data_IF_904741468930
#
_entry.id   IF_904741468930
#
_cell.length_a   1.000
_cell.length_b   1.000
_cell.length_c   1.000
_cell.angle_alpha   90.00
_cell.angle_beta   90.00
_cell.angle_gamma   90.00
#
_symmetry.space_group_name_H-M   'P 1'
#
loop_
_entity.id
_entity.type
_entity.pdbx_description
1 polymer ?
#
# COMPACT_ATOMS: atom_id res chain seq x y z
N UNK A 1 -58.60 -65.35 10.21
CA UNK A 1 -58.15 -64.28 11.71
C UNK A 1 -59.22 -63.81 12.12
N UNK A 2 -59.82 -63.66 13.22
CA UNK A 2 -60.42 -62.46 13.64
C UNK A 2 -59.55 -61.17 14.08
N UNK A 3 -59.45 -60.16 13.92
CA UNK A 3 -58.33 -58.99 14.85
C UNK A 3 -59.74 -58.67 15.83
N UNK A 4 -59.31 -59.00 17.30
CA UNK A 4 -59.57 -58.40 18.42
C UNK A 4 -59.41 -57.06 18.27
N UNK A 5 -60.74 -56.37 18.00
CA UNK A 5 -60.14 -54.60 18.60
C UNK A 5 -59.92 -54.13 19.34
N UNK A 6 -58.75 -53.51 19.59
CA UNK A 6 -57.93 -53.22 20.78
C UNK A 6 -58.69 -52.12 21.64
N UNK A 7 -59.30 -52.26 23.23
CA UNK A 7 -59.54 -51.58 23.84
C UNK A 7 -59.54 -49.98 23.79
N UNK A 8 -59.66 -49.15 23.84
CA UNK A 8 -59.86 -47.57 23.93
C UNK A 8 -58.85 -47.14 24.56
N UNK A 9 -58.67 -48.20 25.91
CA UNK A 9 -57.56 -47.46 26.87
C UNK A 9 -56.17 -47.93 26.33
N UNK A 10 -56.04 -49.04 25.57
CA UNK A 10 -54.70 -49.44 25.19
C UNK A 10 -54.36 -48.78 24.07
N UNK A 11 -55.65 -48.02 23.31
CA UNK A 11 -54.94 -47.01 22.13
C UNK A 11 -54.14 -46.06 22.28
N UNK A 12 -55.19 -45.19 23.82
CA UNK A 12 -54.69 -44.29 24.58
C UNK A 12 -53.05 -44.55 24.57
N UNK A 13 -53.42 -45.45 25.91
CA UNK A 13 -51.53 -45.44 26.01
C UNK A 13 -50.92 -45.35 25.27
N UNK A 14 -51.28 -46.27 23.52
CA UNK A 14 -49.92 -46.23 22.43
C UNK A 14 -49.48 -44.82 22.10
N UNK A 15 -50.90 -43.92 22.37
CA UNK A 15 -51.00 -42.46 21.91
C UNK A 15 -49.59 -42.30 22.85
N UNK A 16 -49.93 -41.90 23.37
CA UNK A 16 -48.97 -41.56 25.21
C UNK A 16 -47.81 -41.52 25.08
N UNK A 17 -47.34 -42.81 24.99
CA UNK A 17 -46.02 -43.95 24.89
C UNK A 17 -45.54 -42.76 23.48
N UNK A 18 -45.91 -43.21 22.55
CA UNK A 18 -45.76 -42.19 21.00
C UNK A 18 -44.95 -41.17 21.16
N UNK A 19 -46.00 -40.20 22.16
CA UNK A 19 -46.21 -39.10 22.24
C UNK A 19 -44.66 -38.53 23.24
N UNK A 20 -44.59 -39.52 23.98
CA UNK A 20 -43.20 -39.54 25.30
C UNK A 20 -42.04 -39.89 23.95
N UNK A 21 -41.90 -40.73 23.64
CA UNK A 21 -41.23 -41.02 22.69
C UNK A 21 -40.95 -39.77 21.74
N UNK A 22 -41.86 -39.15 21.06
CA UNK A 22 -41.27 -38.73 20.27
C UNK A 22 -41.05 -36.88 20.08
N UNK A 23 -41.28 -36.77 21.65
CA UNK A 23 -40.66 -35.51 22.47
C UNK A 23 -39.33 -35.56 22.99
N UNK A 24 -38.80 -37.35 23.58
CA UNK A 24 -37.36 -37.52 23.94
C UNK A 24 -36.62 -37.42 22.57
N UNK A 25 -37.55 -37.68 21.49
CA UNK A 25 -36.44 -38.21 20.05
C UNK A 25 -36.22 -36.75 19.67
N UNK A 26 -37.06 -35.97 19.77
CA UNK A 26 -37.25 -34.09 18.96
C UNK A 26 -36.22 -33.77 19.90
N UNK A 27 -36.24 -33.42 21.42
CA UNK A 27 -35.18 -33.23 22.38
C UNK A 27 -33.29 -33.69 22.25
N UNK A 28 -33.53 -35.17 21.82
CA UNK A 28 -32.15 -35.68 21.42
C UNK A 28 -31.45 -34.59 20.28
N UNK A 29 -32.52 -34.78 19.29
CA UNK A 29 -32.32 -34.31 17.79
C UNK A 29 -31.89 -32.88 17.94
N UNK A 30 -32.54 -31.66 18.74
CA UNK A 30 -32.27 -30.79 18.66
C UNK A 30 -30.93 -30.70 19.57
N UNK A 31 -30.64 -31.39 20.61
CA UNK A 31 -29.15 -31.57 21.74
C UNK A 31 -28.02 -31.83 20.79
N UNK A 32 -28.28 -32.55 19.91
CA UNK A 32 -27.53 -32.92 18.78
C UNK A 32 -26.89 -32.26 17.85
N UNK A 33 -27.83 -31.40 17.32
CA UNK A 33 -27.69 -30.11 16.31
C UNK A 33 -26.97 -28.86 16.66
N UNK A 34 -27.53 -28.86 18.33
CA UNK A 34 -27.37 -27.67 19.13
C UNK A 34 -25.38 -27.62 19.56
N UNK A 35 -25.16 -29.56 19.45
CA UNK A 35 -23.96 -29.67 19.85
C UNK A 35 -22.91 -29.27 18.66
N UNK A 36 -23.45 -30.11 17.68
CA UNK A 36 -22.89 -29.93 16.06
C UNK A 36 -22.89 -28.57 15.80
N UNK A 37 -23.50 -27.69 16.13
CA UNK A 37 -23.44 -25.89 15.43
C UNK A 37 -22.89 -25.21 16.62
N UNK A 38 -22.45 -25.88 17.99
CA UNK A 38 -21.17 -24.99 19.08
C UNK A 38 -20.04 -25.08 18.85
N UNK A 39 -19.05 -26.36 18.15
CA UNK A 39 -18.18 -26.95 17.71
C UNK A 39 -17.60 -26.22 16.50
N UNK A 40 -19.05 -25.55 15.79
CA UNK A 40 -17.61 -24.79 14.69
C UNK A 40 -17.58 -23.30 15.27
N UNK A 41 -16.51 -23.15 15.55
CA UNK A 41 -15.90 -21.82 16.47
C UNK A 41 -16.09 -21.04 14.84
N UNK A 42 -16.57 -19.79 14.63
CA UNK A 42 -16.72 -18.80 13.63
C UNK A 42 -15.16 -18.28 13.42
N UNK A 43 -14.92 -18.94 12.35
CA UNK A 43 -13.54 -18.36 11.98
C UNK A 43 -13.87 -17.24 10.51
N UNK A 44 -13.65 -16.16 10.84
CA UNK A 44 -13.57 -15.54 9.38
C UNK A 44 -11.89 -14.48 9.14
N UNK A 45 -11.43 -14.43 8.70
CA UNK A 45 -10.16 -13.87 8.50
C UNK A 45 -10.41 -13.54 6.54
N UNK A 46 -10.42 -12.28 6.57
CA UNK A 46 -10.42 -11.95 4.85
C UNK A 46 -10.29 -10.83 4.78
N UNK A 47 -9.68 -10.24 3.50
CA UNK A 47 -9.81 -9.16 2.70
C UNK A 47 -10.65 -8.78 1.40
N UNK A 48 -10.54 -7.07 1.14
CA UNK A 48 -11.00 -7.13 0.32
C UNK A 48 -9.95 -7.00 -1.44
N UNK A 49 -8.89 -7.42 -0.83
CA UNK A 49 -7.67 -7.27 -2.18
C UNK A 49 -7.09 -8.67 -1.87
N UNK A 50 -6.46 -8.92 -0.92
CA UNK A 50 -5.69 -9.86 -0.84
C UNK A 50 -6.73 -11.39 -0.77
N UNK A 51 -6.56 -12.13 -1.46
CA UNK A 51 -7.11 -13.59 -1.80
C UNK A 51 -6.31 -14.75 -0.91
N UNK A 52 -7.34 -15.10 -0.28
CA UNK A 52 -7.30 -16.39 -0.15
C UNK A 52 -7.63 -17.68 -0.86
N UNK A 53 -7.03 -18.93 -0.56
CA UNK A 53 -6.92 -20.15 -1.48
C UNK A 53 -8.44 -20.76 -0.67
N UNK A 54 -9.48 -20.55 -0.34
CA UNK A 54 -9.87 -21.04 0.23
C UNK A 54 -11.34 -21.48 -0.60
N UNK A 55 -10.98 -21.90 -2.02
CA UNK A 55 -11.69 -22.41 -3.31
C UNK A 55 -10.55 -23.40 -3.77
N UNK A 56 -10.84 -24.82 -3.19
CA UNK A 56 -10.84 -26.14 -3.99
C UNK A 56 -9.04 -26.61 -3.84
N UNK A 57 -8.65 -25.22 -4.01
CA UNK A 57 -6.94 -25.61 -3.75
C UNK A 57 -6.30 -24.63 -2.54
N UNK A 58 -6.20 -24.72 -1.69
CA UNK A 58 -5.62 -23.79 -0.78
C UNK A 58 -4.09 -23.92 -1.01
N UNK A 59 -3.58 -22.11 -0.91
CA UNK A 59 -2.00 -22.14 -1.23
C UNK A 59 -1.28 -22.69 -0.21
N UNK A 60 -0.59 -23.67 -0.62
CA UNK A 60 0.23 -24.82 0.16
C UNK A 60 1.00 -23.17 0.49
N UNK A 61 2.10 -23.74 1.50
CA UNK A 61 2.98 -22.46 1.73
C UNK A 61 4.09 -22.36 1.15
N UNK A 62 4.16 -23.20 0.45
CA UNK A 62 5.18 -23.80 -0.36
C UNK A 62 4.79 -23.05 -2.02
N UNK A 63 3.45 -22.82 -2.37
CA UNK A 63 2.94 -22.33 -3.56
C UNK A 63 3.60 -20.99 -3.90
N UNK A 64 4.55 -20.75 -5.08
CA UNK A 64 5.59 -20.29 -5.96
C UNK A 64 5.00 -18.76 -5.79
N UNK A 65 5.47 -17.96 -4.86
CA UNK A 65 4.77 -16.76 -4.80
C UNK A 65 4.83 -15.95 -6.79
N UNK A 66 5.71 -16.60 -7.14
CA UNK A 66 5.81 -16.35 -8.71
C UNK A 66 4.90 -16.32 -9.61
N UNK A 67 3.70 -17.20 -9.64
CA UNK A 67 2.24 -17.62 -10.45
C UNK A 67 1.50 -16.58 -9.72
N UNK A 68 1.52 -15.74 -9.12
CA UNK A 68 0.36 -14.76 -8.29
C UNK A 68 0.01 -14.03 -9.33
N UNK A 69 -1.04 -13.77 -10.00
CA UNK A 69 -1.18 -12.62 -10.80
C UNK A 69 -1.20 -11.48 -10.06
N UNK A 70 -0.92 -10.48 -10.93
CA UNK A 70 0.03 -9.17 -10.39
C UNK A 70 -1.65 -8.48 -10.69
N UNK A 71 -2.18 -7.10 -9.46
CA UNK A 71 -3.27 -6.24 -9.42
C UNK A 71 -2.27 -5.32 -9.76
N UNK A 72 -2.88 -4.75 -10.83
CA UNK A 72 -2.40 -3.42 -11.21
C UNK A 72 -2.73 -2.55 -10.36
N UNK A 73 -1.95 -1.82 -9.39
CA UNK A 73 -2.39 -0.19 -9.00
C UNK A 73 -1.59 0.89 -9.67
N UNK A 74 -2.47 2.08 -10.11
CA UNK A 74 -2.18 2.79 -10.43
C UNK A 74 -2.22 3.97 -9.56
N UNK A 75 -0.81 4.64 -9.32
CA UNK A 75 -0.47 5.17 -8.64
C UNK A 75 -0.05 4.71 -7.46
N UNK A 76 0.85 5.76 -6.45
CA UNK A 76 2.02 5.09 -5.52
C UNK A 76 1.47 4.72 -3.95
N UNK A 77 0.09 4.33 -3.80
CA UNK A 77 -0.53 3.71 -2.61
C UNK A 77 -1.81 3.25 -2.79
N UNK A 78 -1.60 2.25 -2.37
CA UNK A 78 -3.18 1.55 -2.52
C UNK A 78 -3.95 1.11 -1.11
N UNK A 79 -4.98 1.04 -0.22
CA UNK A 79 -5.56 0.51 0.63
C UNK A 79 -6.57 -0.41 0.69
N UNK A 80 -6.07 -1.30 1.75
CA UNK A 80 -7.07 -2.80 1.72
C UNK A 80 -7.27 -2.39 3.42
N UNK A 81 -8.29 -3.73 3.76
CA UNK A 81 -8.75 -3.72 4.93
C UNK A 81 -8.47 -5.52 5.28
N UNK A 82 -8.07 -5.80 6.18
CA UNK A 82 -8.64 -7.19 6.30
C UNK A 82 -9.72 -6.91 8.02
N UNK A 83 -10.45 -7.93 7.69
CA UNK A 83 -11.54 -7.99 8.88
C UNK A 83 -11.59 -9.58 9.22
N UNK A 84 -12.81 -9.65 10.44
CA UNK A 84 -13.06 -10.85 11.00
C UNK A 84 -14.42 -11.93 10.95
N UNK A 85 -14.70 -11.14 9.82
CA UNK A 85 -15.87 -11.19 9.20
C UNK A 85 -16.32 -10.83 7.59
N UNK A 86 -17.43 -11.43 7.34
CA UNK A 86 -18.20 -11.29 5.93
C UNK A 86 -19.33 -10.52 6.11
N UNK A 87 -20.00 -9.93 7.23
CA UNK A 87 -21.04 -8.91 7.26
C UNK A 87 -21.08 -8.75 8.05
N UNK A 88 -22.48 -7.73 8.53
CA UNK A 88 -22.60 -7.30 10.25
C UNK A 88 -22.83 -8.21 11.24
N UNK A 89 -23.59 -9.39 10.66
CA UNK A 89 -23.79 -10.59 11.85
C UNK A 89 -23.12 -11.78 11.46
N UNK A 90 -22.43 -11.89 10.70
CA UNK A 90 -21.36 -12.97 10.36
C UNK A 90 -19.94 -12.48 10.84
N UNK A 91 -19.75 -12.58 11.85
CA UNK A 91 -17.98 -12.63 12.12
C UNK A 91 -17.61 -13.70 13.24
N UNK A 92 -15.97 -13.12 13.05
CA UNK A 92 -15.12 -14.61 14.27
C UNK A 92 -16.34 -13.97 15.93
N UNK A 93 -16.01 -15.16 16.72
CA UNK A 93 -16.82 -15.13 18.05
C UNK A 93 -14.92 -15.27 18.91
N UNK A 94 -13.90 -15.23 18.30
CA UNK A 94 -12.84 -15.75 18.80
C UNK A 94 -11.40 -14.21 18.11
N UNK A 95 -10.69 -13.87 18.99
CA UNK A 95 -9.75 -12.81 18.55
C UNK A 95 -8.86 -13.49 17.74
N UNK A 96 -8.07 -12.61 16.58
CA UNK A 96 -7.66 -12.98 15.45
C UNK A 96 -6.42 -12.11 15.71
N UNK A 97 -5.08 -13.48 16.14
CA UNK A 97 -3.93 -12.51 15.79
C UNK A 97 -3.28 -13.04 14.37
N UNK A 98 -2.58 -12.32 13.76
CA UNK A 98 -2.42 -12.23 12.19
C UNK A 98 -0.99 -11.70 12.17
N UNK A 99 0.07 -11.56 11.47
CA UNK A 99 0.83 -11.10 10.66
C UNK A 99 1.17 -10.70 9.27
N UNK A 100 1.68 -9.64 9.46
CA UNK A 100 1.92 -8.74 7.69
C UNK A 100 3.37 -8.60 7.56
N UNK A 101 3.65 -9.34 6.27
CA UNK A 101 4.73 -9.60 5.60
C UNK A 101 5.01 -8.76 4.30
N UNK A 102 5.86 -8.27 3.63
CA UNK A 102 6.25 -8.08 2.47
C UNK A 102 6.96 -8.78 1.52
N UNK A 103 7.00 -9.22 0.31
CA UNK A 103 7.87 -9.89 -0.44
C UNK A 103 8.18 -9.14 -1.67
N UNK A 104 9.66 -8.94 -1.80
CA UNK A 104 10.38 -8.74 -3.30
C UNK A 104 11.30 -9.72 -4.07
N UNK A 105 10.64 -9.45 -5.01
CA UNK A 105 11.70 -9.68 -5.91
C UNK A 105 13.31 -9.68 -6.57
N UNK A 106 14.22 -10.19 -5.41
CA UNK A 106 15.50 -9.84 -5.56
C UNK A 106 16.22 -10.18 -6.74
N UNK A 107 15.78 -10.95 -7.38
CA UNK A 107 16.76 -11.51 -9.19
C UNK A 107 17.00 -13.09 -9.00
N UNK A 108 16.72 -13.54 -7.47
CA UNK A 108 16.74 -14.65 -7.08
C UNK A 108 15.62 -15.85 -6.31
N UNK A 109 14.36 -15.18 -6.63
CA UNK A 109 13.32 -14.84 -6.33
C UNK A 109 12.96 -14.14 -4.91
N UNK A 110 11.36 -14.31 -4.72
CA UNK A 110 11.01 -13.38 -3.51
C UNK A 110 11.62 -13.87 -2.05
N UNK A 111 11.81 -12.82 -1.69
CA UNK A 111 12.54 -12.54 -0.50
C UNK A 111 11.69 -11.31 0.73
N UNK A 112 11.79 -11.89 1.66
CA UNK A 112 11.05 -11.27 2.98
C UNK A 112 11.76 -9.84 3.07
N UNK A 113 11.12 -8.53 2.99
CA UNK A 113 11.66 -7.51 3.37
C UNK A 113 11.50 -7.30 4.98
N UNK A 114 10.63 -7.60 5.70
CA UNK A 114 10.87 -7.37 6.91
C UNK A 114 11.66 -8.75 7.66
N UNK A 115 12.54 -7.98 8.59
CA UNK A 115 13.34 -9.21 9.62
C UNK A 115 12.57 -10.34 9.91
N UNK A 116 11.42 -9.39 10.53
CA UNK A 116 10.19 -9.96 11.67
C UNK A 116 9.15 -9.47 11.24
N UNK A 117 7.81 -10.45 10.80
CA UNK A 117 6.58 -9.75 10.48
C UNK A 117 5.93 -8.80 11.81
N UNK A 118 4.85 -7.86 11.09
CA UNK A 118 4.66 -7.23 12.09
C UNK A 118 3.28 -8.08 12.16
N UNK A 119 2.93 -7.77 14.11
CA UNK A 119 1.87 -8.61 14.21
C UNK A 119 1.03 -7.42 14.47
N UNK A 120 -0.46 -8.52 14.17
CA UNK A 120 -1.32 -7.39 14.24
C UNK A 120 -2.65 -8.23 15.47
N UNK A 121 -3.69 -7.80 15.76
CA UNK A 121 -4.87 -8.74 16.16
C UNK A 121 -6.40 -7.69 15.62
N UNK A 122 -7.20 -8.71 15.46
CA UNK A 122 -8.39 -8.29 14.93
C UNK A 122 -9.13 -8.35 16.04
N UNK A 123 -9.47 -8.15 17.01
CA UNK A 123 -10.40 -8.50 18.41
C UNK A 123 -12.15 -8.76 17.81
N UNK A 124 -12.39 -9.60 18.69
CA UNK A 124 -13.71 -10.07 18.42
C UNK A 124 -14.57 -8.51 19.67
N UNK A 125 -15.66 -8.66 18.24
CA UNK A 125 -16.70 -7.53 19.34
C UNK A 125 -17.83 -8.19 18.90
N UNK A 126 -19.16 -7.15 19.05
CA UNK A 126 -20.68 -7.44 18.64
C UNK A 126 -20.85 -7.50 17.34
N UNK A 127 -20.03 -6.81 16.25
CA UNK A 127 -19.64 -6.51 15.06
C UNK A 127 -18.49 -6.77 14.40
N UNK A 128 -18.49 -7.06 13.52
CA UNK A 128 -17.46 -7.46 12.26
C UNK A 128 -16.38 -6.14 12.87
N UNK A 129 -14.90 -6.74 13.23
CA UNK A 129 -13.89 -5.57 13.19
C UNK A 129 -13.04 -5.61 11.98
N UNK A 130 -12.58 -4.11 11.81
CA UNK A 130 -11.56 -4.39 10.39
C UNK A 130 -10.68 -3.58 10.24
N UNK A 131 -9.69 -3.49 9.94
CA UNK A 131 -8.16 -3.09 10.38
C UNK A 131 -7.76 -2.65 8.43
N UNK A 132 -7.38 -1.05 8.77
CA UNK A 132 -7.15 -0.78 7.22
C UNK A 132 -5.47 -0.50 7.47
N UNK A 133 -5.13 -0.95 6.30
CA UNK A 133 -3.93 -0.74 6.05
C UNK A 133 -3.62 -0.29 4.18
N UNK A 134 -2.57 0.88 4.61
CA UNK A 134 -1.92 1.59 3.07
C UNK A 134 -0.37 0.83 2.91
N UNK A 135 -0.93 0.56 2.03
CA UNK A 135 0.68 -0.03 1.06
C UNK A 135 0.66 1.20 0.01
N UNK A 136 2.17 1.23 0.15
CA UNK A 136 3.33 1.37 -0.85
C UNK A 136 4.45 0.59 -1.77
N UNK A 137 5.20 1.34 -2.63
CA UNK A 137 6.14 0.60 -3.42
C UNK A 137 7.36 0.46 -1.93
N UNK A 138 8.07 -1.23 -1.85
CA UNK A 138 8.75 -1.38 -0.45
C UNK A 138 10.42 -0.80 -1.22
N UNK A 139 10.96 -0.32 0.19
CA UNK A 139 12.58 -0.15 -0.09
C UNK A 139 13.03 -1.19 0.44
N UNK A 140 13.94 -2.33 -0.41
CA UNK A 140 14.56 -3.63 0.07
C UNK A 140 15.97 -2.95 -0.20
N UNK A 141 17.36 -2.96 0.61
CA UNK A 141 18.50 -3.00 0.18
C UNK A 141 18.69 -1.54 -0.75
N UNK A 142 18.25 -0.18 -0.60
CA UNK A 142 18.31 1.03 -1.17
C UNK A 142 17.65 0.84 -1.99
N UNK A 143 17.11 -0.13 -2.63
CA UNK A 143 16.39 -0.12 -4.13
C UNK A 143 14.88 0.06 -3.81
N UNK A 144 13.82 0.38 -4.69
CA UNK A 144 12.82 0.47 -4.75
C UNK A 144 12.06 -0.58 -5.58
N UNK A 145 10.69 -1.01 -5.32
CA UNK A 145 10.17 -2.55 -5.61
C UNK A 145 9.06 -2.18 -5.74
N UNK A 146 8.65 -1.83 -7.42
CA UNK A 146 7.11 -1.47 -7.35
C UNK A 146 6.22 -2.67 -7.59
N UNK A 147 7.26 -4.03 -7.68
CA UNK A 147 6.22 -5.08 -8.12
C UNK A 147 6.51 -5.92 -6.20
N UNK A 148 5.49 -5.93 -5.74
CA UNK A 148 5.29 -6.46 -4.09
C UNK A 148 3.98 -7.20 -3.77
N UNK A 149 4.73 -8.72 -3.11
CA UNK A 149 3.48 -9.30 -2.52
C UNK A 149 3.54 -8.75 -1.16
N UNK A 150 2.45 -9.08 -0.84
CA UNK A 150 1.30 -8.29 0.77
C UNK A 150 1.10 -10.12 1.21
N UNK A 151 1.60 -10.71 2.21
CA UNK A 151 0.99 -11.74 2.78
C UNK A 151 0.48 -11.06 4.18
N UNK A 152 -1.05 -11.74 4.16
CA UNK A 152 -1.05 -11.94 5.86
C UNK A 152 -1.64 -12.76 6.22
N UNK A 153 -1.40 -13.59 7.43
CA UNK A 153 -1.10 -14.38 7.73
C UNK A 153 -1.56 -14.79 9.58
N UNK A 154 -2.51 -15.21 9.39
CA UNK A 154 -3.27 -15.91 10.57
C UNK A 154 -2.62 -16.95 11.52
N UNK A 155 -2.00 -16.46 12.94
CA UNK A 155 -1.91 -17.26 13.70
C UNK A 155 -2.06 -17.78 14.68
N UNK A 156 -3.41 -17.50 15.27
CA UNK A 156 -4.34 -17.50 16.02
C UNK A 156 -5.67 -17.16 15.95
N UNK A 157 -7.17 -18.09 16.34
CA UNK A 157 -6.84 -18.96 16.40
C UNK A 157 -6.53 -20.57 15.72
N UNK A 158 -6.80 -20.08 14.08
CA UNK A 158 -6.38 -20.95 13.37
C UNK A 158 -5.63 -20.32 12.13
N UNK A 159 -4.60 -20.98 11.60
CA UNK A 159 -3.80 -20.70 10.44
C UNK A 159 -4.27 -20.58 9.41
N UNK A 160 -4.48 -18.96 8.64
CA UNK A 160 -4.72 -18.94 6.85
C UNK A 160 -4.14 -17.83 6.66
N UNK A 161 -3.96 -17.88 5.29
CA UNK A 161 -3.10 -17.24 4.61
C UNK A 161 -3.60 -16.34 3.46
N UNK A 162 -3.48 -14.45 3.39
CA UNK A 162 -4.16 -13.51 2.51
C UNK A 162 -2.82 -13.70 1.48
N UNK A 163 -2.76 -13.89 0.35
CA UNK A 163 -2.17 -12.95 -0.37
C UNK A 163 -2.18 -12.40 -1.95
N UNK A 164 -1.02 -11.04 -2.09
CA UNK A 164 -1.82 -10.63 -3.61
C UNK A 164 -0.56 -9.98 -3.79
N UNK A 165 -0.10 -9.94 -5.36
CA UNK A 165 1.10 -9.31 -5.66
C UNK A 165 0.42 -7.94 -6.31
N UNK A 166 0.79 -7.00 -6.07
CA UNK A 166 0.83 -5.58 -6.32
C UNK A 166 1.49 -5.07 -7.46
N UNK A 167 1.48 -4.53 -8.47
CA UNK A 167 2.06 -3.99 -8.81
C UNK A 167 1.97 -2.38 -9.50
N UNK A 168 2.61 -1.55 -8.71
CA UNK A 168 2.44 -0.21 -9.02
C UNK A 168 2.93 0.42 -9.95
N UNK A 169 2.31 0.88 -10.53
CA UNK A 169 2.37 1.66 -11.89
C UNK A 169 2.46 3.11 -11.55
N UNK A 170 3.30 3.68 -11.30
CA UNK A 170 3.04 5.45 -11.00
C UNK A 170 4.48 5.77 -11.50
N UNK A 171 4.23 6.85 -11.95
CA UNK A 171 4.89 8.15 -12.50
C UNK A 171 5.97 8.62 -11.70
N UNK A 172 7.45 8.24 -11.16
CA UNK A 172 8.46 9.61 -10.56
C UNK A 172 8.08 10.12 -10.81
N UNK A 173 8.44 11.73 -10.29
CA UNK A 173 8.68 13.19 -10.55
C UNK A 173 9.86 13.03 -11.47
N UNK A 174 9.56 14.05 -12.49
CA UNK A 174 10.80 14.21 -13.05
C UNK A 174 11.75 15.52 -13.06
N UNK A 175 12.69 15.88 -12.54
CA UNK A 175 13.34 17.19 -12.67
C UNK A 175 14.48 16.51 -13.88
N UNK A 176 14.59 18.11 -14.89
CA UNK A 176 15.54 18.22 -15.92
C UNK A 176 15.63 19.51 -15.51
N UNK A 177 17.41 20.02 -16.65
CA UNK A 177 17.83 21.60 -16.34
C UNK A 177 17.94 21.83 -17.83
N UNK A 178 18.02 22.68 -18.09
CA UNK A 178 18.22 23.49 -19.41
C UNK A 178 18.58 25.37 -19.23
N UNK A 179 19.77 25.44 -19.91
CA UNK A 179 20.28 26.76 -20.22
C UNK A 179 19.77 27.79 -21.20
N UNK A 180 19.43 28.54 -21.39
CA UNK A 180 19.32 29.56 -22.10
C UNK A 180 20.74 30.86 -22.46
N UNK A 181 21.39 30.53 -23.44
CA UNK A 181 22.67 31.24 -23.79
C UNK A 181 22.07 32.59 -23.92
N UNK A 182 21.31 32.73 -25.01
CA UNK A 182 20.71 33.94 -25.26
C UNK A 182 20.20 35.21 -24.10
N UNK A 183 19.43 34.04 -22.90
CA UNK A 183 18.55 35.02 -21.73
C UNK A 183 19.57 35.29 -21.20
N UNK A 184 20.64 34.25 -20.36
CA UNK A 184 21.31 33.94 -19.37
C UNK A 184 21.20 33.37 -18.06
N UNK A 185 19.96 32.12 -18.87
CA UNK A 185 18.86 31.61 -17.85
C UNK A 185 18.73 30.35 -17.72
N UNK A 186 18.76 29.91 -16.32
CA UNK A 186 18.58 28.27 -16.22
C UNK A 186 17.43 28.22 -15.68
N UNK A 187 16.23 26.82 -16.39
CA UNK A 187 15.61 26.69 -16.29
C UNK A 187 15.52 25.26 -15.73
N UNK A 188 14.79 24.88 -14.27
CA UNK A 188 14.30 23.75 -13.62
C UNK A 188 13.28 23.58 -13.60
N UNK A 189 13.15 22.35 -14.67
CA UNK A 189 11.79 21.94 -14.77
C UNK A 189 11.32 20.74 -13.76
N UNK A 190 10.04 20.87 -12.93
CA UNK A 190 10.03 19.87 -12.39
C UNK A 190 8.43 19.18 -12.73
N UNK A 191 8.52 18.10 -13.30
CA UNK A 191 7.06 17.36 -13.55
C UNK A 191 6.64 16.28 -12.16
N UNK A 192 5.78 16.53 -11.36
CA UNK A 192 5.14 15.78 -10.53
C UNK A 192 3.87 14.86 -11.18
N UNK A 193 4.17 13.72 -11.01
CA UNK A 193 3.55 12.62 -11.25
C UNK A 193 2.37 12.56 -9.85
N UNK A 194 2.46 11.67 -9.43
CA UNK A 194 1.78 10.94 -8.06
C UNK A 194 2.33 11.57 -6.91
N UNK A 195 3.27 12.44 -6.88
CA UNK A 195 4.31 13.00 -5.81
C UNK A 195 3.46 14.33 -5.54
N UNK A 196 2.42 15.00 -4.58
CA UNK A 196 2.48 16.08 -4.21
C UNK A 196 3.34 15.68 -2.87
N UNK A 197 4.10 16.81 -3.07
CA UNK A 197 5.03 17.10 -1.25
C UNK A 197 6.16 18.15 -1.39
N UNK A 198 6.87 18.11 -0.48
CA UNK A 198 8.05 18.74 0.03
C UNK A 198 9.59 18.82 -1.11
N UNK A 199 9.48 19.67 -2.15
CA UNK A 199 10.89 19.68 -2.50
C UNK A 199 11.97 20.45 -2.24
N UNK A 200 13.10 20.70 -1.50
CA UNK A 200 14.10 20.89 -1.16
C UNK A 200 14.76 21.49 -2.23
N UNK A 201 14.80 23.09 -2.78
CA UNK A 201 15.57 23.39 -3.95
C UNK A 201 16.71 23.74 -3.27
N UNK A 202 18.28 23.73 -3.18
CA UNK A 202 19.60 24.36 -2.98
C UNK A 202 19.84 25.01 -4.04
N UNK A 203 20.61 25.87 -4.15
CA UNK A 203 21.43 26.43 -5.26
C UNK A 203 22.85 27.77 -4.58
N UNK A 204 23.61 27.36 -5.36
CA UNK A 204 24.86 28.55 -5.16
C UNK A 204 24.89 29.77 -5.61
N UNK A 205 25.98 30.36 -5.40
CA UNK A 205 26.42 31.83 -6.87
C UNK A 205 26.57 30.82 -7.92
N UNK A 206 26.47 31.16 -8.66
CA UNK A 206 26.12 32.30 -9.44
C UNK A 206 24.35 32.41 -9.70
N UNK A 207 23.61 31.29 -9.21
CA UNK A 207 22.51 31.39 -9.76
C UNK A 207 21.42 32.17 -8.62
N UNK A 208 20.80 33.36 -9.66
CA UNK A 208 19.92 34.46 -8.99
C UNK A 208 18.18 33.87 -9.14
N UNK A 209 17.39 33.06 -7.98
CA UNK A 209 16.16 32.89 -8.62
C UNK A 209 15.53 34.14 -9.37
N UNK A 210 14.63 33.97 -9.97
CA UNK A 210 13.89 34.89 -10.54
C UNK A 210 12.46 35.20 -9.55
N UNK A 211 12.28 35.86 -8.78
CA UNK A 211 11.63 36.67 -8.16
C UNK A 211 9.94 36.80 -8.59
N UNK A 212 10.24 36.63 -10.02
CA UNK A 212 8.84 36.98 -10.64
C UNK A 212 8.14 35.70 -10.96
N UNK A 213 8.42 34.40 -10.66
CA UNK A 213 8.17 33.19 -10.68
C UNK A 213 6.32 33.33 -10.47
N UNK A 214 5.79 32.86 -11.71
CA UNK A 214 4.13 32.96 -11.78
C UNK A 214 3.81 31.99 -11.06
N UNK A 215 4.53 30.66 -10.54
CA UNK A 215 3.75 29.70 -10.01
C UNK A 215 3.94 30.03 -8.05
N UNK A 216 4.77 31.39 -7.66
CA UNK A 216 5.04 32.16 -6.49
C UNK A 216 5.67 31.30 -5.76
N UNK A 217 6.53 30.25 -6.35
CA UNK A 217 7.61 29.33 -5.80
C UNK A 217 8.68 30.18 -5.21
N UNK A 218 9.18 30.59 -5.94
CA UNK A 218 10.72 31.83 -6.05
C UNK A 218 10.54 33.05 -5.28
N UNK A 219 9.74 33.11 -5.23
CA UNK A 219 8.45 34.93 -4.86
C UNK A 219 9.89 35.44 -3.20
N UNK A 220 10.23 34.56 -2.42
CA UNK A 220 10.81 34.45 -1.14
C UNK A 220 12.32 34.27 -1.11
N UNK A 221 12.90 33.69 -2.21
CA UNK A 221 13.70 33.33 -2.51
C UNK A 221 15.23 33.91 -2.52
N UNK A 222 16.27 33.90 -1.92
CA UNK A 222 17.32 35.04 -1.88
C UNK A 222 18.20 34.70 -3.27
N UNK A 223 19.22 35.72 -3.15
CA UNK A 223 20.37 35.42 -4.13
C UNK A 223 21.58 34.77 -3.36
N UNK A 224 22.21 33.98 -3.77
CA UNK A 224 23.58 33.55 -2.75
C UNK A 224 24.73 34.75 -2.99
N UNK A 225 25.31 34.81 -2.03
CA UNK A 225 26.51 35.55 -2.03
C UNK A 225 27.68 35.12 -3.01
N UNK A 226 28.70 35.90 -3.36
CA UNK A 226 29.91 34.96 -3.98
C UNK A 226 30.41 34.18 -2.81
N UNK A 227 30.65 34.84 -1.37
CA UNK A 227 31.80 33.90 -0.91
C UNK A 227 30.85 33.22 0.17
N UNK A 228 29.22 32.95 -0.40
CA UNK A 228 28.37 31.60 0.41
C UNK A 228 28.60 30.29 0.15
N UNK A 229 29.61 29.61 0.62
CA UNK A 229 29.54 28.37 0.12
C UNK A 229 28.75 27.40 0.35
N UNK A 230 27.36 27.47 1.84
CA UNK A 230 26.52 27.23 1.91
C UNK A 230 25.14 27.26 0.85
N UNK A 231 25.33 28.54 0.37
CA UNK A 231 24.46 28.94 -0.42
C UNK A 231 22.82 28.96 -0.40
N UNK A 232 21.97 29.02 -0.81
CA UNK A 232 20.74 29.02 -0.33
C UNK A 232 19.67 28.15 -0.33
N UNK A 233 18.50 27.73 0.43
CA UNK A 233 17.61 26.80 0.05
C UNK A 233 16.29 27.24 0.16
N UNK A 234 15.27 26.60 -0.62
CA UNK A 234 13.97 26.66 -0.55
C UNK A 234 13.13 25.60 0.01
N UNK A 235 12.31 25.15 0.60
CA UNK A 235 11.20 23.98 0.72
C UNK A 235 10.25 24.56 -0.17
N UNK A 236 9.13 23.99 -1.26
CA UNK A 236 8.49 24.10 -1.70
C UNK A 236 7.32 23.13 -1.56
N UNK A 237 6.22 23.43 -1.64
CA UNK A 237 5.19 22.68 -1.40
C UNK A 237 4.64 22.41 -3.08
N UNK A 238 4.80 21.08 -3.75
CA UNK A 238 4.27 21.08 -5.01
C UNK A 238 3.16 20.16 -5.08
N UNK A 239 2.31 20.28 -6.08
CA UNK A 239 1.12 19.73 -6.29
C UNK A 239 0.98 18.73 -7.35
N UNK A 240 0.82 17.14 -7.30
CA UNK A 240 0.68 16.27 -8.25
C UNK A 240 0.07 16.43 -9.60
N UNK A 241 0.81 15.85 -10.50
CA UNK A 241 0.30 15.72 -11.76
C UNK A 241 0.63 17.46 -12.18
N UNK A 242 1.61 18.14 -12.22
CA UNK A 242 1.40 19.35 -12.13
C UNK A 242 3.49 19.73 -12.69
N UNK A 243 3.53 21.03 -14.09
CA UNK A 243 4.62 21.04 -14.36
C UNK A 243 5.14 22.25 -13.66
N UNK A 244 6.61 22.86 -13.04
CA UNK A 244 6.60 23.68 -12.58
C UNK A 244 7.63 23.74 -13.75
N UNK A 245 8.22 24.95 -13.72
CA UNK A 245 9.59 25.94 -14.11
C UNK A 245 10.27 27.16 -13.61
N UNK A 246 11.48 27.07 -12.99
CA UNK A 246 12.10 27.68 -12.45
C UNK A 246 12.66 28.25 -13.14
N UNK A 247 12.96 29.64 -12.68
CA UNK A 247 13.92 30.49 -13.61
C UNK A 247 14.77 30.84 -12.72
N UNK A 248 16.11 30.50 -13.02
CA UNK A 248 17.36 31.34 -12.13
C UNK A 248 18.11 32.07 -13.05
N UNK A 249 18.55 32.97 -12.73
CA UNK A 249 19.29 33.92 -13.95
C UNK A 249 20.65 34.09 -13.03
N UNK A 250 22.06 33.68 -13.99
CA UNK A 250 22.99 33.97 -13.88
C UNK A 250 23.93 34.98 -14.03
N UNK A 251 24.64 35.67 -12.87
CA UNK A 251 25.06 36.41 -12.18
C UNK A 251 25.39 37.04 -13.46
N UNK A 252 25.56 38.35 -14.03
CA UNK A 252 26.34 39.32 -15.09
C UNK A 252 27.77 39.30 -15.20
N UNK A 253 28.20 38.76 -13.95
CA UNK A 253 29.90 39.47 -13.72
C UNK A 253 30.52 38.04 -14.29
N UNK A 254 29.63 37.03 -14.03
CA UNK A 254 30.36 35.10 -14.51
C UNK A 254 29.89 35.13 -15.86
N UNK A 255 28.69 35.26 -16.29
CA UNK A 255 27.60 34.61 -17.26
C UNK A 255 28.54 34.66 -18.72
N UNK A 256 29.68 35.44 -19.24
CA UNK A 256 30.38 35.39 -20.05
C UNK A 256 31.33 33.89 -19.90
N UNK A 257 32.02 33.61 -18.54
CA UNK A 257 32.85 32.52 -18.56
C UNK A 257 31.65 30.99 -18.37
N UNK A 258 30.54 31.21 -17.90
CA UNK A 258 29.45 30.34 -17.75
C UNK A 258 29.11 30.41 -19.90
N UNK A 259 29.18 31.25 -20.31
CA UNK A 259 28.51 31.15 -22.14
C UNK A 259 29.70 30.66 -22.66
N UNK A 260 30.99 30.79 -22.28
CA UNK A 260 31.92 30.09 -22.78
C UNK A 260 32.26 28.57 -22.77
N UNK A 261 31.70 28.12 -20.91
CA UNK A 261 31.89 26.91 -20.66
C UNK A 261 30.84 26.10 -20.97
N UNK A 262 29.66 26.53 -21.41
CA UNK A 262 28.96 25.61 -22.31
C UNK A 262 28.24 25.43 -23.88
N UNK A 263 29.75 26.43 -24.51
CA UNK A 263 29.89 26.53 -26.03
C UNK A 263 30.22 25.04 -26.79
N UNK A 264 29.52 24.84 -27.39
CA UNK A 264 29.37 23.29 -27.98
C UNK A 264 29.51 22.38 -26.75
N UNK A 265 28.96 22.59 -25.69
CA UNK A 265 28.62 21.19 -25.26
C UNK A 265 27.33 20.93 -25.27
N UNK A 266 27.19 19.87 -25.17
CA UNK A 266 25.85 19.12 -25.32
C UNK A 266 24.90 19.10 -23.69
N UNK A 267 23.91 19.32 -24.05
CA UNK A 267 22.85 18.97 -23.01
C UNK A 267 22.76 18.53 -21.91
N UNK A 268 23.68 17.21 -22.04
CA UNK A 268 23.65 16.65 -20.68
C UNK A 268 25.35 17.19 -20.16
N UNK A 269 26.12 17.68 -20.29
CA UNK A 269 27.13 18.37 -19.90
C UNK A 269 26.79 19.76 -19.49
N UNK A 270 25.82 19.95 -20.09
CA UNK A 270 25.28 21.34 -19.74
C UNK A 270 24.42 21.11 -17.93
N UNK A 271 23.37 19.82 -17.96
CA UNK A 271 23.25 19.48 -17.04
C UNK A 271 23.75 19.46 -15.73
N UNK A 272 24.78 18.81 -16.40
CA UNK A 272 26.23 18.18 -15.31
C UNK A 272 26.79 19.26 -14.59
N UNK A 273 26.97 20.18 -15.41
CA UNK A 273 27.23 21.32 -15.03
C UNK A 273 26.37 22.27 -13.78
N UNK A 274 25.50 22.40 -14.63
CA UNK A 274 24.06 23.29 -13.47
C UNK A 274 23.91 22.02 -11.96
N UNK A 275 24.19 20.94 -11.92
CA UNK A 275 23.93 19.48 -10.92
C UNK A 275 25.36 20.26 -9.72
N UNK A 276 26.50 21.01 -10.38
CA UNK A 276 27.45 21.43 -9.57
C UNK A 276 27.15 22.18 -8.26
N UNK A 277 26.05 23.10 -8.74
CA UNK A 277 25.66 24.26 -8.12
C UNK A 277 24.40 24.51 -7.46
N UNK A 278 23.79 23.19 -8.42
CA UNK A 278 21.52 23.23 -8.23
C UNK A 278 21.50 22.22 -7.74
N UNK A 279 20.65 22.10 -7.14
CA UNK A 279 19.79 20.59 -6.36
C UNK A 279 18.87 20.35 -6.12
N UNK A 280 17.77 19.32 -6.64
CA UNK A 280 16.63 19.55 -5.76
C UNK A 280 16.34 18.39 -5.47
N UNK A 281 15.84 17.63 -4.64
CA UNK A 281 15.88 16.63 -3.93
C UNK A 281 14.00 16.82 -3.39
N UNK A 282 13.39 15.39 -3.47
CA UNK A 282 12.47 15.35 -2.78
C UNK A 282 12.18 14.36 -1.35
N UNK A 283 11.41 14.64 -0.38
CA UNK A 283 10.80 13.91 0.77
C UNK A 283 9.90 13.26 0.41
#
# INVERSE_FOLDING_TARGET
MKFKRPKMSTLILICIVLLFASATLAKYVVELSIDDTITAERFYFRSNVLQSNDGINPLQPDDDMAELTPVTVNGKTTIFTISNGAGILIFSDQDITWELQYYVDAGDGFVPVLQEPEVHTLTRGLTMTTETLTVSPVVYNGEEYCDVIVEAKSTAPYEKVLRVRLQFNYTQHTISYSYSKSMGVVTATITTNDDAGVYHLNWLYPFIPDNADPNGILTSAKAPDEDDVDGNSLDANLESYTTYRLHFFIDSDVRSFVDQAVNGATDAEIEALILQYFSISYE
#
